data_IF_899472128968
#
_entry.id   IF_899472128968
#
_cell.length_a   1.000
_cell.length_b   1.000
_cell.length_c   1.000
_cell.angle_alpha   90.00
_cell.angle_beta   90.00
_cell.angle_gamma   90.00
#
_symmetry.space_group_name_H-M   'P 1'
#
loop_
_entity.id
_entity.type
_entity.pdbx_description
1 polymer ?
#
# COMPACT_ATOMS: atom_id res chain seq x y z
N UNK A 1 -44.70 31.12 46.72
CA UNK A 1 -44.95 29.69 48.51
C UNK A 1 -43.88 29.05 47.56
N UNK A 2 -42.93 28.72 48.18
CA UNK A 2 -41.67 28.21 49.09
C UNK A 2 -42.04 27.03 48.38
N UNK A 3 -40.78 26.13 47.81
CA UNK A 3 -39.67 25.37 48.65
C UNK A 3 -39.40 24.50 48.72
N UNK A 4 -38.85 23.35 48.27
CA UNK A 4 -38.25 22.17 48.22
C UNK A 4 -36.95 22.12 47.08
N UNK A 5 -36.18 22.27 46.77
CA UNK A 5 -34.69 22.75 47.47
C UNK A 5 -34.31 21.11 47.97
N UNK A 6 -32.50 20.67 46.79
CA UNK A 6 -31.91 20.19 47.27
C UNK A 6 -31.71 18.82 47.88
N UNK A 7 -31.39 17.87 47.29
CA UNK A 7 -30.50 16.57 47.84
C UNK A 7 -30.45 15.49 46.80
N UNK A 8 -29.73 15.94 45.80
CA UNK A 8 -29.03 15.14 44.66
C UNK A 8 -27.77 14.83 44.26
N UNK A 9 -26.92 15.57 44.84
CA UNK A 9 -25.17 15.63 44.42
C UNK A 9 -24.31 15.48 46.00
N UNK A 10 -24.09 13.93 46.21
CA UNK A 10 -23.23 13.34 46.74
C UNK A 10 -23.25 12.29 46.54
N UNK A 11 -23.25 11.32 45.34
CA UNK A 11 -23.54 9.32 45.78
C UNK A 11 -22.35 9.25 44.61
N UNK A 12 -21.45 10.31 43.58
CA UNK A 12 -20.70 9.91 42.37
C UNK A 12 -19.32 9.84 42.44
N UNK A 13 -18.52 10.21 43.27
CA UNK A 13 -17.22 10.25 43.28
C UNK A 13 -16.44 9.09 43.95
N UNK A 14 -16.67 8.21 44.93
CA UNK A 14 -16.31 7.26 45.44
C UNK A 14 -16.37 5.47 44.41
N UNK A 15 -16.14 5.56 43.35
CA UNK A 15 -16.02 4.55 42.78
C UNK A 15 -15.05 4.13 41.67
N UNK A 16 -14.49 5.35 41.66
CA UNK A 16 -13.12 5.22 40.32
C UNK A 16 -11.88 4.87 41.13
N UNK A 17 -11.39 5.24 42.52
CA UNK A 17 -10.42 5.51 43.35
C UNK A 17 -10.07 3.77 43.64
N UNK A 18 -11.09 3.19 43.42
CA UNK A 18 -10.48 1.63 44.37
C UNK A 18 -10.31 0.22 42.75
N UNK A 19 -10.58 0.80 41.93
CA UNK A 19 -10.32 0.12 40.55
C UNK A 19 -8.47 0.02 40.00
N UNK A 20 -7.97 1.09 40.27
CA UNK A 20 -6.82 1.56 40.15
C UNK A 20 -5.22 0.93 41.28
N UNK A 21 -6.18 0.96 42.57
CA UNK A 21 -4.96 -0.24 42.95
C UNK A 21 -4.80 -1.04 43.44
N UNK A 22 -5.83 -2.07 42.30
CA UNK A 22 -5.53 -3.59 42.79
C UNK A 22 -4.98 -4.28 41.47
N UNK A 23 -4.69 -3.56 40.45
CA UNK A 23 -3.28 -3.37 38.83
C UNK A 23 -2.00 -3.51 39.08
N UNK A 24 -1.70 -2.89 40.36
CA UNK A 24 -0.50 -2.34 40.44
C UNK A 24 0.42 -3.44 41.15
N UNK A 25 -0.59 -3.92 42.28
CA UNK A 25 -0.15 -5.40 43.63
C UNK A 25 0.35 -6.22 42.92
N UNK A 26 0.18 -6.52 41.19
CA UNK A 26 0.37 -8.14 40.85
C UNK A 26 1.52 -8.34 39.73
N UNK A 27 2.23 -7.17 39.45
CA UNK A 27 3.45 -7.16 38.85
C UNK A 27 5.02 -7.17 39.69
N UNK A 28 4.64 -7.08 40.80
CA UNK A 28 6.05 -7.26 41.46
C UNK A 28 6.92 -8.16 42.10
N UNK A 29 5.94 -9.72 41.83
CA UNK A 29 6.28 -10.67 42.64
C UNK A 29 6.95 -12.33 41.71
N UNK A 30 7.14 -11.78 40.45
CA UNK A 30 7.71 -13.39 39.53
C UNK A 30 9.26 -12.34 39.00
N UNK A 31 9.90 -11.97 39.90
CA UNK A 31 11.58 -11.36 39.31
C UNK A 31 12.97 -11.70 40.75
N UNK A 32 12.49 -12.87 41.08
CA UNK A 32 13.68 -13.52 42.28
C UNK A 32 13.53 -14.81 42.35
N UNK A 33 14.12 -15.65 41.74
CA UNK A 33 14.47 -16.84 41.60
C UNK A 33 15.25 -17.00 39.93
N UNK A 34 16.44 -16.60 40.50
CA UNK A 34 17.83 -17.34 39.26
C UNK A 34 18.77 -16.52 39.75
N UNK A 35 19.52 -16.86 40.57
CA UNK A 35 21.21 -16.53 41.15
C UNK A 35 21.61 -17.58 41.97
N UNK A 36 21.88 -18.90 41.57
CA UNK A 36 22.89 -19.70 42.07
C UNK A 36 23.82 -20.85 41.66
N UNK A 37 24.85 -20.48 41.95
CA UNK A 37 25.87 -21.45 41.31
C UNK A 37 26.33 -22.08 39.61
N UNK A 38 27.94 -21.21 40.13
CA UNK A 38 28.66 -21.86 39.36
C UNK A 38 30.16 -21.11 39.71
N UNK A 39 30.95 -21.67 40.54
CA UNK A 39 32.25 -21.51 40.83
C UNK A 39 33.31 -22.58 40.42
N UNK A 40 34.45 -21.79 40.24
CA UNK A 40 35.50 -22.14 38.97
C UNK A 40 36.06 -23.59 39.56
N UNK A 41 36.66 -24.16 38.48
CA UNK A 41 37.26 -25.41 39.11
C UNK A 41 38.54 -24.99 38.24
N UNK A 42 40.17 -25.59 39.15
CA UNK A 42 41.10 -25.35 39.03
C UNK A 42 41.81 -26.44 37.21
N UNK A 43 42.47 -25.78 36.83
CA UNK A 43 43.64 -26.26 35.82
C UNK A 43 44.77 -26.79 36.43
N UNK A 44 45.37 -28.15 35.72
CA UNK A 44 46.57 -28.55 36.34
C UNK A 44 47.35 -28.21 35.18
N UNK A 45 48.68 -28.19 35.71
CA UNK A 45 49.73 -27.71 34.67
C UNK A 45 50.18 -29.22 34.67
N UNK A 46 51.16 -29.06 33.14
CA UNK A 46 51.54 -29.70 32.36
C UNK A 46 52.79 -29.61 32.06
N UNK A 47 53.69 -30.34 32.21
CA UNK A 47 55.07 -29.39 32.37
C UNK A 47 55.95 -29.73 30.55
N UNK A 48 56.62 -29.02 30.25
CA UNK A 48 57.72 -28.69 29.28
C UNK A 48 58.73 -29.92 29.15
N UNK A 49 59.23 -30.34 28.17
CA UNK A 49 60.86 -30.90 27.71
C UNK A 49 61.38 -30.20 26.86
N UNK A 50 62.47 -30.19 27.24
CA UNK A 50 63.79 -29.42 26.60
C UNK A 50 63.71 -29.56 25.32
N UNK A 51 64.53 -28.57 24.18
CA UNK A 51 64.87 -28.41 23.27
C UNK A 51 66.19 -29.34 22.44
N UNK A 52 66.16 -30.05 21.51
CA UNK A 52 67.38 -30.60 21.07
C UNK A 52 67.55 -30.38 19.90
N UNK A 53 68.87 -29.79 19.66
CA UNK A 53 69.39 -29.23 18.31
C UNK A 53 69.42 -29.46 16.86
N UNK A 54 69.69 -28.38 16.50
CA UNK A 54 69.35 -28.45 14.73
C UNK A 54 70.38 -29.28 14.05
N UNK A 55 70.00 -29.11 12.73
CA UNK A 55 70.85 -29.40 11.69
C UNK A 55 70.34 -27.93 10.77
N UNK A 56 71.45 -27.85 9.88
CA UNK A 56 71.91 -27.25 8.68
C UNK A 56 70.96 -26.83 7.96
N UNK A 57 70.93 -25.66 7.22
CA UNK A 57 70.51 -25.44 5.78
C UNK A 57 71.01 -25.08 4.60
N UNK A 58 70.17 -26.39 4.18
CA UNK A 58 70.46 -26.63 2.61
C UNK A 58 69.49 -25.56 1.54
N UNK A 59 70.17 -24.90 0.86
CA UNK A 59 69.42 -24.14 0.43
C UNK A 59 68.57 -24.51 -0.90
N UNK A 60 67.18 -23.87 -0.84
CA UNK A 60 66.24 -24.25 -1.81
C UNK A 60 66.16 -23.55 -2.75
N UNK A 61 65.58 -24.04 -4.16
CA UNK A 61 65.63 -22.97 -5.54
C UNK A 61 64.52 -21.61 -5.07
N UNK A 62 64.76 -21.00 -5.84
CA UNK A 62 64.10 -19.55 -6.39
C UNK A 62 62.40 -19.89 -6.72
N UNK A 63 61.71 -19.52 -5.97
CA UNK A 63 60.11 -19.96 -6.19
C UNK A 63 59.81 -19.02 -7.51
N UNK A 64 59.37 -19.17 -8.18
CA UNK A 64 58.84 -18.90 -9.60
C UNK A 64 57.53 -17.95 -9.16
N UNK A 65 57.13 -16.88 -9.22
CA UNK A 65 56.23 -15.97 -9.75
C UNK A 65 54.66 -16.38 -8.97
N UNK A 66 54.73 -15.60 -7.84
CA UNK A 66 53.21 -15.89 -7.47
C UNK A 66 52.52 -15.05 -8.41
N UNK A 67 51.45 -15.92 -9.17
CA UNK A 67 50.42 -15.56 -9.88
C UNK A 67 49.37 -14.47 -8.60
N UNK A 68 49.21 -13.16 -8.97
CA UNK A 68 48.41 -12.50 -8.49
C UNK A 68 47.24 -12.69 -8.25
N UNK A 69 46.58 -13.19 -7.04
CA UNK A 69 45.17 -13.59 -6.87
C UNK A 69 44.14 -12.12 -7.24
N UNK A 70 43.64 -12.50 -8.58
CA UNK A 70 43.08 -11.96 -8.65
C UNK A 70 41.48 -11.70 -8.22
N UNK A 71 41.39 -10.77 -7.05
CA UNK A 71 40.16 -10.63 -6.10
C UNK A 71 39.20 -10.44 -6.54
N UNK A 72 38.50 -11.68 -5.89
CA UNK A 72 37.05 -11.81 -6.40
C UNK A 72 36.35 -10.41 -6.69
N UNK A 73 35.49 -10.10 -7.44
CA UNK A 73 34.69 -9.14 -8.02
C UNK A 73 33.81 -9.10 -6.53
N UNK A 74 33.80 -7.81 -5.80
CA UNK A 74 33.07 -6.65 -4.84
C UNK A 74 31.61 -7.19 -5.18
N UNK A 75 31.12 -7.83 -4.11
CA UNK A 75 29.68 -8.78 -4.23
C UNK A 75 28.58 -7.38 -4.73
N UNK A 76 28.18 -7.05 -5.57
CA UNK A 76 27.24 -6.63 -6.38
C UNK A 76 26.33 -5.83 -5.11
N UNK A 77 25.95 -4.52 -4.79
CA UNK A 77 25.30 -4.22 -3.82
C UNK A 77 23.89 -3.79 -4.34
N UNK A 78 22.88 -4.79 -4.20
CA UNK A 78 21.49 -4.55 -5.30
C UNK A 78 20.48 -3.43 -4.82
N UNK A 79 20.96 -2.61 -3.49
CA UNK A 79 20.07 -1.89 -3.18
C UNK A 79 20.58 -0.75 -4.32
N UNK A 80 21.69 -0.34 -4.89
CA UNK A 80 22.09 0.45 -5.93
C UNK A 80 22.08 0.51 -7.12
N UNK A 81 21.42 -0.48 -7.19
CA UNK A 81 21.24 -1.43 -8.51
C UNK A 81 19.82 -0.70 -9.46
N UNK A 82 20.16 -0.19 -10.41
CA UNK A 82 18.80 1.04 -11.55
C UNK A 82 18.47 0.12 -12.59
N UNK A 83 18.89 -1.12 -12.97
CA UNK A 83 18.11 -1.52 -13.75
C UNK A 83 18.78 -3.25 -13.89
N UNK A 84 17.81 -4.02 -14.91
CA UNK A 84 18.79 -5.35 -14.86
C UNK A 84 19.89 -5.77 -15.64
N UNK A 85 20.29 -4.28 -16.47
CA UNK A 85 21.46 -4.09 -17.29
C UNK A 85 22.55 -4.15 -15.90
N UNK A 86 22.48 -3.42 -15.04
CA UNK A 86 22.95 -3.02 -13.78
C UNK A 86 23.58 -3.95 -12.55
N UNK A 87 21.81 -4.90 -13.02
CA UNK A 87 22.15 -6.43 -12.64
C UNK A 87 23.47 -6.85 -12.57
N UNK A 88 23.87 -7.07 -14.06
CA UNK A 88 24.57 -7.94 -14.89
C UNK A 88 23.48 -8.99 -15.69
N UNK A 89 22.33 -8.60 -15.69
CA UNK A 89 21.04 -9.00 -16.72
C UNK A 89 20.06 -9.89 -15.53
N UNK A 90 19.33 -9.95 -16.29
CA UNK A 90 17.87 -10.39 -15.85
C UNK A 90 18.06 -12.18 -15.35
N UNK A 91 19.29 -13.26 -15.55
CA UNK A 91 19.72 -14.17 -14.77
C UNK A 91 20.31 -13.86 -13.08
N UNK A 92 21.22 -12.94 -13.47
CA UNK A 92 21.90 -12.54 -12.40
C UNK A 92 20.85 -11.68 -11.65
N UNK A 93 19.71 -11.37 -11.56
CA UNK A 93 19.08 -10.48 -10.92
C UNK A 93 17.86 -11.22 -10.21
N UNK A 94 17.68 -12.26 -11.12
CA UNK A 94 16.72 -13.70 -10.44
C UNK A 94 17.58 -14.76 -9.45
N UNK A 95 18.81 -14.57 -9.45
CA UNK A 95 19.85 -15.52 -9.11
C UNK A 95 19.76 -14.72 -7.91
N UNK A 96 19.66 -13.52 -7.60
CA UNK A 96 20.20 -12.79 -6.43
C UNK A 96 18.99 -12.67 -5.35
N UNK A 97 17.74 -12.45 -6.54
CA UNK A 97 16.47 -12.25 -5.84
C UNK A 97 15.91 -13.91 -4.84
N UNK A 98 16.35 -14.74 -5.31
CA UNK A 98 16.31 -16.32 -5.34
C UNK A 98 16.99 -16.44 -3.81
N UNK A 99 18.03 -15.84 -4.18
CA UNK A 99 19.03 -16.18 -3.00
C UNK A 99 18.63 -15.30 -1.36
N UNK A 100 17.54 -13.85 -1.95
CA UNK A 100 17.07 -13.50 -0.73
C UNK A 100 16.01 -14.12 0.04
N UNK A 101 15.29 -15.05 -1.26
CA UNK A 101 14.57 -15.87 -0.84
C UNK A 101 12.65 -15.20 -0.50
N UNK A 102 12.50 -14.20 0.21
CA UNK A 102 11.62 -13.39 0.50
C UNK A 102 11.43 -11.94 -0.09
N UNK A 103 9.87 -11.55 -0.04
CA UNK A 103 9.73 -10.24 -0.55
C UNK A 103 8.67 -9.44 0.18
N UNK A 104 8.68 -8.79 0.86
CA UNK A 104 7.71 -7.32 1.84
C UNK A 104 7.33 -7.07 0.67
N UNK A 105 5.56 -7.05 0.26
CA UNK A 105 4.77 -6.31 0.13
C UNK A 105 4.03 -5.59 0.75
N UNK A 106 3.46 -4.16 1.05
CA UNK A 106 2.78 -3.68 2.13
C UNK A 106 1.62 -3.00 1.29
N UNK A 107 0.35 -2.75 2.01
CA UNK A 107 -1.08 -2.42 1.47
C UNK A 107 -1.53 -2.98 0.09
N UNK A 108 -1.49 -3.70 0.21
CA UNK A 108 -1.89 -5.04 -1.23
C UNK A 108 -3.01 -5.64 -0.92
N UNK A 109 -4.25 -5.94 -0.56
CA UNK A 109 -5.20 -6.70 -0.70
C UNK A 109 -5.22 -7.45 -1.83
N UNK A 110 -5.79 -8.81 -1.97
CA UNK A 110 -5.66 -9.65 -2.37
C UNK A 110 -6.28 -9.43 -3.84
N UNK A 111 -7.78 -8.80 -3.45
CA UNK A 111 -8.65 -8.56 -4.40
C UNK A 111 -8.50 -6.95 -4.87
N UNK A 112 -7.27 -6.27 -4.59
CA UNK A 112 -6.96 -5.00 -5.08
C UNK A 112 -6.79 -5.11 -6.73
N UNK A 113 -6.53 -5.21 -8.10
CA UNK A 113 -6.11 -5.09 -9.08
C UNK A 113 -5.69 -6.82 -9.70
N UNK A 114 -6.12 -7.66 -8.83
CA UNK A 114 -5.61 -8.95 -8.81
C UNK A 114 -4.29 -9.25 -8.14
N UNK A 115 -4.03 -8.38 -7.27
CA UNK A 115 -3.10 -8.83 -6.76
C UNK A 115 -2.57 -10.05 -6.25
N UNK A 116 -3.41 -10.59 -5.34
CA UNK A 116 -3.84 -12.25 -5.21
C UNK A 116 -3.14 -13.31 -6.10
N UNK A 117 -3.65 -13.42 -7.08
CA UNK A 117 -2.94 -14.16 -8.82
C UNK A 117 -1.81 -13.69 -8.93
N UNK A 118 -1.41 -12.39 -8.65
CA UNK A 118 -0.38 -11.41 -9.26
C UNK A 118 1.29 -12.32 -8.57
N UNK A 119 0.80 -12.12 -6.74
CA UNK A 119 2.09 -12.52 -6.02
C UNK A 119 1.66 -14.23 -5.68
N UNK A 120 0.51 -14.96 -6.07
CA UNK A 120 0.78 -16.31 -6.34
C UNK A 120 1.84 -16.76 -7.59
N UNK A 121 1.54 -15.93 -8.47
CA UNK A 121 2.46 -16.24 -9.41
C UNK A 121 3.78 -16.56 -9.80
N UNK A 122 4.33 -15.19 -9.13
CA UNK A 122 5.40 -14.51 -8.73
C UNK A 122 5.92 -15.38 -8.14
N UNK A 123 5.34 -16.23 -6.73
CA UNK A 123 6.26 -17.19 -6.33
C UNK A 123 6.19 -18.66 -6.00
N UNK A 124 5.26 -18.71 -7.59
CA UNK A 124 5.03 -20.10 -8.40
C UNK A 124 6.14 -19.85 -9.03
N UNK A 125 6.72 -18.49 -10.01
CA UNK A 125 8.05 -18.94 -11.23
C UNK A 125 9.07 -18.70 -10.73
N UNK A 126 9.89 -17.87 -9.50
CA UNK A 126 10.70 -17.82 -8.97
C UNK A 126 10.70 -18.20 -7.68
N UNK A 127 9.86 -18.94 -6.64
CA UNK A 127 10.48 -19.29 -5.41
C UNK A 127 10.74 -18.66 -4.26
N UNK A 128 10.25 -17.36 -4.56
CA UNK A 128 10.14 -16.14 -3.59
C UNK A 128 8.58 -16.26 -3.04
N UNK A 129 8.95 -16.34 -1.66
CA UNK A 129 7.85 -16.21 -0.81
C UNK A 129 7.56 -14.38 -0.56
N UNK A 130 6.28 -14.31 -0.99
CA UNK A 130 5.71 -12.86 -0.86
C UNK A 130 4.86 -12.76 0.69
N UNK A 131 5.56 -11.54 1.41
CA UNK A 131 4.88 -11.59 2.42
C UNK A 131 3.92 -10.19 2.24
N UNK A 132 2.39 -10.31 2.91
CA UNK A 132 1.83 -9.53 2.56
C UNK A 132 2.32 -8.59 3.94
N UNK A 133 2.18 -7.29 3.91
CA UNK A 133 2.01 -5.95 5.67
C UNK A 133 1.33 -5.71 5.18
N UNK A 134 0.22 -5.30 6.51
CA UNK A 134 -0.97 -4.24 6.32
C UNK A 134 -1.75 -4.19 4.82
N UNK A 135 -2.42 -5.38 4.85
CA UNK A 135 -3.02 -4.96 4.12
C UNK A 135 -4.32 -3.97 3.44
N UNK A 136 -4.95 -3.85 4.82
CA UNK A 136 -6.19 -2.73 4.63
C UNK A 136 -5.66 -1.46 5.29
N UNK A 137 -4.33 -1.41 5.27
CA UNK A 137 -3.56 -0.12 5.26
C UNK A 137 -3.49 0.98 3.88
N UNK A 138 -3.49 2.19 3.76
CA UNK A 138 -3.39 3.39 2.74
C UNK A 138 -1.80 3.72 2.73
N UNK A 139 -2.12 4.69 1.29
CA UNK A 139 -0.72 4.94 1.61
C UNK A 139 0.06 5.74 2.01
N UNK A 140 -0.36 6.50 3.10
CA UNK A 140 0.23 6.90 4.56
C UNK A 140 0.81 6.27 5.45
N UNK A 141 0.12 5.01 5.20
CA UNK A 141 0.94 3.55 6.03
C UNK A 141 1.83 3.28 5.67
N UNK A 142 2.13 2.79 4.04
CA UNK A 142 3.17 2.37 3.66
C UNK A 142 4.49 3.61 3.59
N UNK A 143 4.10 4.52 3.89
CA UNK A 143 5.19 5.78 3.48
C UNK A 143 6.32 5.69 5.41
N UNK A 144 4.53 6.07 5.83
CA UNK A 144 5.09 5.75 7.91
C UNK A 144 5.78 4.23 8.11
N UNK A 145 5.45 3.19 7.10
CA UNK A 145 6.13 1.91 7.33
C UNK A 145 7.63 2.40 6.73
N UNK A 146 7.79 2.77 5.55
CA UNK A 146 9.31 2.78 5.18
C UNK A 146 10.13 3.75 6.25
N UNK A 147 9.08 4.77 6.84
CA UNK A 147 10.15 5.48 8.00
C UNK A 147 10.40 4.97 8.88
N UNK A 148 8.94 4.11 9.85
CA UNK A 148 9.65 3.33 11.28
C UNK A 148 10.90 3.06 11.05
N UNK A 149 11.18 1.76 9.96
CA UNK A 149 11.84 0.81 9.72
C UNK A 149 13.26 0.88 8.65
N UNK A 150 13.57 2.26 8.30
CA UNK A 150 15.13 2.68 8.17
C UNK A 150 15.63 2.26 8.59
N UNK A 151 16.34 1.98 10.14
CA UNK A 151 17.06 0.93 10.80
C UNK A 151 16.79 -0.64 11.08
N UNK A 152 15.82 -0.93 10.52
CA UNK A 152 15.27 -2.29 10.98
C UNK A 152 14.96 -3.00 9.72
N UNK A 153 15.94 -4.02 9.25
CA UNK A 153 16.00 -4.87 8.20
C UNK A 153 14.66 -5.83 8.74
N UNK A 154 13.79 -5.84 9.51
CA UNK A 154 13.15 -7.32 10.24
C UNK A 154 11.83 -7.40 9.19
N UNK A 155 11.14 -8.59 9.17
CA UNK A 155 10.29 -8.61 8.33
C UNK A 155 9.00 -7.28 8.61
N UNK A 156 8.93 -6.28 8.88
CA UNK A 156 7.65 -5.30 9.32
C UNK A 156 8.30 -4.15 8.16
N UNK A 157 9.71 -4.51 7.38
CA UNK A 157 9.88 -3.30 6.64
C UNK A 157 9.38 -3.51 5.31
N UNK A 158 8.90 -2.57 4.34
CA UNK A 158 8.77 -2.87 3.20
C UNK A 158 9.59 -2.83 2.46
N UNK A 159 9.66 -3.79 1.11
CA UNK A 159 10.52 -3.94 -0.45
C UNK A 159 9.84 -2.96 -1.22
N UNK A 160 8.77 -2.81 -1.15
CA UNK A 160 8.03 -2.17 -2.36
C UNK A 160 6.69 -1.97 -1.90
N UNK A 161 6.39 -0.46 -2.37
CA UNK A 161 4.77 0.65 -2.39
C UNK A 161 4.33 0.11 -3.48
N UNK A 162 2.70 0.79 -2.96
CA UNK A 162 1.97 0.85 -4.25
C UNK A 162 1.00 1.81 -4.05
N UNK A 163 1.41 3.43 -4.02
CA UNK A 163 1.04 4.51 -3.78
C UNK A 163 0.09 5.17 -4.78
N UNK A 164 -0.90 5.95 -3.93
CA UNK A 164 -1.39 7.10 -4.64
C UNK A 164 -0.55 8.31 -5.22
N UNK A 165 -1.05 9.07 -6.12
CA UNK A 165 0.15 9.60 -7.26
C UNK A 165 0.56 11.29 -5.92
N UNK A 166 0.02 11.72 -5.12
CA UNK A 166 0.67 12.18 -4.19
C UNK A 166 1.90 12.51 -2.91
N UNK A 167 1.92 10.45 -3.21
CA UNK A 167 3.00 10.25 -2.43
C UNK A 167 4.69 9.99 -2.92
N UNK A 168 4.27 9.62 -4.44
CA UNK A 168 5.86 8.86 -5.06
C UNK A 168 6.40 10.32 -4.89
N UNK A 169 6.24 11.75 -5.38
CA UNK A 169 7.25 13.07 -5.26
C UNK A 169 7.23 12.92 -3.17
N UNK A 170 6.02 12.92 -2.74
CA UNK A 170 6.84 13.14 -1.30
C UNK A 170 7.56 11.88 -0.90
N UNK A 171 7.76 10.83 -0.71
CA UNK A 171 8.66 9.92 -0.22
C UNK A 171 9.87 10.07 -1.21
N UNK A 172 10.15 10.32 -2.51
CA UNK A 172 11.43 10.86 -3.08
C UNK A 172 11.83 11.99 -2.55
N UNK A 173 10.75 13.07 -1.90
CA UNK A 173 11.51 14.09 -1.41
C UNK A 173 12.24 13.98 0.17
N UNK A 174 11.87 12.74 0.53
CA UNK A 174 12.27 12.19 2.18
C UNK A 174 13.64 11.43 1.79
N UNK A 175 13.63 11.19 0.92
CA UNK A 175 15.43 9.93 0.26
C UNK A 175 14.27 8.64 0.72
N UNK A 176 13.01 8.23 0.53
CA UNK A 176 12.48 7.13 0.84
C UNK A 176 12.73 6.13 0.10
N UNK A 177 12.91 6.53 -1.17
CA UNK A 177 12.99 5.58 -2.61
C UNK A 177 14.33 5.32 -3.03
N UNK A 178 14.23 4.05 -3.93
CA UNK A 178 15.55 3.83 -4.57
C UNK A 178 15.15 4.00 -6.09
N UNK A 179 15.94 4.22 -7.08
CA UNK A 179 14.92 4.30 -8.06
C UNK A 179 15.51 3.16 -8.86
N UNK A 180 15.09 2.83 -9.75
CA UNK A 180 15.05 1.24 -10.83
C UNK A 180 14.21 1.67 -11.60
N UNK A 181 14.31 1.05 -13.46
CA UNK A 181 14.27 1.36 -14.45
C UNK A 181 13.96 -0.47 -15.23
N UNK A 182 12.64 -0.97 -15.59
CA UNK A 182 12.31 -2.03 -15.69
C UNK A 182 12.63 -2.13 -17.34
N UNK A 183 12.94 -2.98 -17.84
CA UNK A 183 13.34 -2.95 -19.40
C UNK A 183 12.15 -3.35 -19.71
N UNK A 184 11.31 -2.87 -19.66
CA UNK A 184 10.16 -2.48 -20.72
C UNK A 184 9.84 -0.90 -20.34
N UNK A 185 10.29 0.03 -19.62
CA UNK A 185 10.33 1.19 -19.01
C UNK A 185 9.97 2.55 -20.06
N UNK A 186 10.48 2.38 -21.68
CA UNK A 186 10.18 3.03 -22.67
C UNK A 186 8.54 2.75 -22.96
N UNK A 187 7.91 1.60 -22.13
CA UNK A 187 6.25 1.66 -22.63
C UNK A 187 5.33 1.93 -21.85
N UNK A 188 6.07 2.23 -20.70
CA UNK A 188 5.01 2.54 -19.72
C UNK A 188 4.49 4.33 -19.77
N UNK A 189 3.44 4.34 -19.93
CA UNK A 189 2.48 5.30 -20.11
C UNK A 189 2.31 6.45 -18.55
N UNK A 190 2.05 7.65 -18.82
CA UNK A 190 1.94 8.32 -17.78
C UNK A 190 3.18 9.24 -17.04
N UNK A 191 2.39 9.91 -15.37
CA UNK A 191 3.67 10.68 -14.90
C UNK A 191 4.53 10.09 -14.42
N UNK A 192 5.62 9.43 -15.04
CA UNK A 192 6.79 9.05 -14.54
C UNK A 192 8.03 9.66 -13.74
N UNK A 193 8.60 9.51 -12.71
CA UNK A 193 9.63 10.11 -12.26
C UNK A 193 10.69 9.68 -13.26
N UNK A 194 12.06 10.79 -13.95
CA UNK A 194 12.81 10.62 -14.83
C UNK A 194 13.74 9.82 -14.35
N UNK A 195 14.19 9.74 -13.10
CA UNK A 195 15.06 8.66 -12.77
C UNK A 195 14.10 7.35 -12.14
N UNK A 196 13.15 7.25 -12.14
CA UNK A 196 13.17 5.82 -11.84
C UNK A 196 12.65 5.44 -10.43
N UNK A 197 12.40 6.51 -9.65
CA UNK A 197 12.17 6.37 -8.18
C UNK A 197 10.71 6.52 -8.02
N UNK A 198 9.31 6.71 -9.04
CA UNK A 198 8.32 5.70 -8.89
C UNK A 198 7.91 6.05 -10.91
N UNK A 199 6.86 5.19 -10.37
CA UNK A 199 6.02 5.38 -12.34
C UNK A 199 5.17 4.75 -12.43
N UNK A 200 4.23 5.27 -13.27
CA UNK A 200 2.15 4.56 -13.35
C UNK A 200 2.42 2.68 -13.10
N UNK A 201 1.44 2.22 -12.50
CA UNK A 201 1.32 0.93 -12.81
C UNK A 201 -0.27 0.44 -13.25
N UNK A 202 -1.21 1.24 -13.25
CA UNK A 202 -2.38 0.96 -13.37
C UNK A 202 -3.16 2.09 -13.51
N UNK A 203 -4.64 1.67 -13.99
CA UNK A 203 -5.48 3.66 -13.73
C UNK A 203 -6.73 2.80 -14.03
N UNK A 204 -7.73 3.35 -13.41
CA UNK A 204 -9.06 3.74 -13.79
C UNK A 204 -9.65 4.93 -13.57
N UNK A 205 -11.37 4.53 -13.37
CA UNK A 205 -12.37 5.69 -13.06
C UNK A 205 -13.10 5.62 -11.79
N UNK A 206 -13.39 6.81 -11.14
CA UNK A 206 -14.52 6.52 -9.48
C UNK A 206 -15.99 6.55 -9.99
N UNK A 207 -16.25 5.17 -9.50
CA UNK A 207 -17.82 5.43 -9.75
C UNK A 207 -18.56 4.96 -8.50
N UNK A 208 -19.70 5.01 -8.64
CA UNK A 208 -20.13 4.68 -7.43
C UNK A 208 -20.83 2.86 -7.53
N UNK A 209 -20.38 2.48 -6.45
CA UNK A 209 -20.59 0.93 -6.30
C UNK A 209 -22.03 0.94 -5.45
N UNK A 210 -22.89 0.09 -5.90
CA UNK A 210 -24.37 0.21 -5.52
C UNK A 210 -25.05 -0.80 -5.19
N UNK A 211 -25.42 -1.22 -3.77
CA UNK A 211 -26.36 -2.67 -4.04
C UNK A 211 -27.62 -2.44 -4.00
N UNK A 212 -27.83 -3.21 -5.24
CA UNK A 212 -29.06 -2.62 -5.83
C UNK A 212 -30.20 -4.15 -4.93
N UNK A 213 -29.56 -5.01 -3.93
CA UNK A 213 -30.91 -5.14 -3.29
C UNK A 213 -31.26 -4.55 -2.08
N UNK A 214 -30.28 -3.41 -1.61
CA UNK A 214 -30.78 -2.34 -0.71
C UNK A 214 -31.54 -1.21 -1.36
N UNK A 215 -30.90 -0.48 -2.13
CA UNK A 215 -30.69 0.66 -3.03
C UNK A 215 -31.93 0.17 -3.85
N UNK A 216 -32.93 0.79 -3.81
CA UNK A 216 -33.94 0.69 -5.17
C UNK A 216 -33.58 1.53 -6.16
N UNK A 217 -33.75 2.89 -5.93
CA UNK A 217 -33.66 4.21 -6.77
C UNK A 217 -32.04 4.52 -7.00
N UNK A 218 -31.43 4.17 -8.25
CA UNK A 218 -30.25 4.08 -8.52
C UNK A 218 -29.65 5.52 -8.36
N UNK A 219 -28.62 5.77 -8.00
CA UNK A 219 -28.36 6.87 -7.78
C UNK A 219 -27.61 7.57 -9.28
N UNK A 220 -27.89 8.58 -10.11
CA UNK A 220 -27.10 8.63 -11.77
C UNK A 220 -25.87 9.85 -11.89
N UNK A 221 -25.81 10.62 -10.54
CA UNK A 221 -24.95 11.55 -10.38
C UNK A 221 -24.51 11.77 -8.69
N UNK A 222 -23.65 12.79 -8.35
CA UNK A 222 -23.02 12.67 -7.05
C UNK A 222 -24.38 13.37 -6.42
N UNK A 223 -24.85 14.53 -7.07
CA UNK A 223 -25.95 15.45 -6.48
C UNK A 223 -26.62 14.50 -5.77
N UNK A 224 -27.21 13.29 -6.66
CA UNK A 224 -28.32 12.74 -6.24
C UNK A 224 -28.41 11.74 -4.64
N UNK A 225 -26.88 11.77 -4.10
CA UNK A 225 -26.84 11.43 -2.90
C UNK A 225 -27.19 12.13 -1.67
N UNK A 226 -27.24 13.79 -2.15
CA UNK A 226 -27.98 14.41 -1.30
C UNK A 226 -29.72 14.17 -0.87
N UNK A 227 -30.05 13.13 -1.64
CA UNK A 227 -31.87 12.72 -1.63
C UNK A 227 -31.41 12.01 -0.20
N UNK A 228 -32.86 12.85 0.76
CA UNK A 228 -33.16 11.66 2.21
C UNK A 228 -33.41 10.61 1.62
N UNK A 229 -33.55 10.03 0.60
CA UNK A 229 -33.73 8.46 0.34
C UNK A 229 -33.02 7.48 0.59
N UNK A 230 -31.52 8.49 0.41
CA UNK A 230 -30.38 7.65 0.82
C UNK A 230 -29.78 7.86 2.15
N UNK A 231 -30.68 8.10 3.41
CA UNK A 231 -30.11 8.13 4.77
C UNK A 231 -29.80 6.94 5.29
N UNK A 232 -28.06 6.81 5.64
CA UNK A 232 -27.72 6.07 6.07
C UNK A 232 -27.08 4.91 5.09
N UNK A 233 -26.86 5.50 3.74
CA UNK A 233 -26.61 4.25 2.95
C UNK A 233 -25.52 4.76 2.08
N UNK A 234 -24.91 5.93 2.15
CA UNK A 234 -23.46 6.71 1.48
C UNK A 234 -22.32 6.11 2.43
N UNK A 235 -21.15 5.78 2.11
CA UNK A 235 -19.75 5.47 2.20
C UNK A 235 -18.60 5.72 1.81
N UNK A 236 -17.74 5.98 2.20
CA UNK A 236 -16.20 6.16 1.89
C UNK A 236 -15.58 4.52 2.00
N UNK A 237 -14.51 4.56 0.70
CA UNK A 237 -13.74 3.26 0.79
C UNK A 237 -12.41 4.10 1.53
N UNK A 238 -12.62 4.56 2.93
CA UNK A 238 -11.43 4.94 3.23
C UNK A 238 -11.42 5.92 4.36
N UNK A 239 -10.53 6.59 5.39
CA UNK A 239 -10.31 7.70 5.85
C UNK A 239 -9.89 8.99 4.78
N UNK A 240 -10.84 10.09 4.49
CA UNK A 240 -10.28 10.58 3.21
C UNK A 240 -8.85 11.45 3.87
N UNK A 241 -8.54 11.57 4.82
CA UNK A 241 -7.21 12.31 5.40
C UNK A 241 -6.18 11.35 5.54
N UNK A 242 -5.97 10.16 5.10
CA UNK A 242 -4.99 9.11 4.95
C UNK A 242 -5.58 7.96 3.98
N UNK A 243 -6.52 7.44 3.27
CA UNK A 243 -6.61 7.05 2.22
C UNK A 243 -6.85 7.84 1.06
N UNK A 244 -5.98 7.21 0.24
CA UNK A 244 -5.59 8.19 -1.32
C UNK A 244 -6.72 7.79 -2.28
N UNK A 245 -7.55 6.53 -1.84
CA UNK A 245 -9.09 6.32 -2.51
C UNK A 245 -10.43 7.55 -2.27
N UNK A 246 -10.58 7.61 -1.08
CA UNK A 246 -11.35 8.58 -0.27
C UNK A 246 -11.01 10.05 -0.82
N UNK A 247 -10.06 9.97 -0.41
CA UNK A 247 -9.43 11.74 -1.16
C UNK A 247 -9.76 12.42 -2.18
N UNK A 248 -9.84 10.72 -2.98
CA UNK A 248 -9.88 10.76 -4.47
C UNK A 248 -11.60 11.62 -4.48
N UNK A 249 -12.43 10.58 -3.86
CA UNK A 249 -13.95 10.48 -3.84
C UNK A 249 -14.13 12.29 -3.61
N UNK A 250 -13.68 13.01 -2.54
CA UNK A 250 -13.68 14.05 -2.38
C UNK A 250 -13.31 15.06 -3.50
N UNK A 251 -12.35 14.56 -4.03
CA UNK A 251 -11.69 15.64 -5.23
C UNK A 251 -13.28 15.06 -6.57
N UNK A 252 -13.22 14.23 -6.84
CA UNK A 252 -14.27 14.36 -7.69
C UNK A 252 -15.44 15.00 -7.67
N UNK A 253 -16.05 14.71 -6.50
CA UNK A 253 -17.39 15.59 -5.58
C UNK A 253 -17.10 17.21 -5.95
N UNK A 254 -15.68 17.33 -5.64
CA UNK A 254 -15.45 18.92 -5.45
C UNK A 254 -15.93 19.08 -7.31
N UNK A 255 -15.44 18.63 -8.43
CA UNK A 255 -16.08 18.60 -9.72
C UNK A 255 -17.40 18.83 -9.85
N UNK A 256 -17.94 17.59 -9.34
CA UNK A 256 -19.81 17.47 -9.54
C UNK A 256 -19.98 18.59 -8.96
N UNK A 257 -19.37 19.40 -8.09
CA UNK A 257 -20.38 20.41 -7.53
C UNK A 257 -20.13 21.77 -7.68
N UNK A 258 -19.00 22.07 -8.92
CA UNK A 258 -18.50 23.28 -9.69
C UNK A 258 -17.66 23.86 -8.78
N UNK A 259 -16.51 22.83 -8.55
CA UNK A 259 -15.02 22.85 -7.93
C UNK A 259 -14.50 22.97 -9.77
N UNK A 260 -12.83 23.03 -9.16
CA UNK A 260 -12.04 22.50 -10.25
C UNK A 260 -10.95 21.82 -9.90
N UNK A 261 -9.74 21.39 -10.39
CA UNK A 261 -8.63 20.77 -10.06
C UNK A 261 -7.80 21.64 -9.10
N UNK A 262 -8.39 23.00 -8.76
CA UNK A 262 -7.42 24.35 -8.16
C UNK A 262 -8.44 24.69 -7.22
N UNK A 263 -9.63 23.93 -7.18
CA UNK A 263 -10.53 24.44 -5.97
C UNK A 263 -11.53 23.38 -5.64
N UNK A 264 -11.18 22.85 -4.17
CA UNK A 264 -11.91 21.05 -3.78
C UNK A 264 -12.65 21.77 -2.61
N UNK A 265 -13.07 23.27 -2.34
CA UNK A 265 -13.86 23.31 -1.01
C UNK A 265 -15.50 22.80 -1.43
N UNK A 266 -15.71 22.99 -3.07
CA UNK A 266 -17.08 22.23 -3.37
C UNK A 266 -17.32 20.85 -2.75
N UNK A 267 -16.13 20.05 -2.75
CA UNK A 267 -15.81 18.79 -2.42
C UNK A 267 -16.30 18.71 -0.81
N UNK A 268 -15.56 19.31 -0.22
CA UNK A 268 -15.62 19.25 1.45
C UNK A 268 -17.58 19.78 1.49
N UNK A 269 -17.65 20.61 0.91
CA UNK A 269 -18.86 21.21 1.21
C UNK A 269 -19.92 20.16 0.62
N UNK A 270 -20.14 19.30 -0.10
CA UNK A 270 -20.65 17.98 -0.63
C UNK A 270 -20.90 17.35 0.65
N UNK A 271 -19.54 17.09 0.94
CA UNK A 271 -19.58 15.72 2.04
C UNK A 271 -19.99 16.09 3.80
N UNK A 272 -20.12 17.55 3.34
CA UNK A 272 -21.01 18.31 4.74
C UNK A 272 -22.41 18.00 4.62
N UNK A 273 -22.84 18.13 3.45
CA UNK A 273 -24.21 18.16 3.07
C UNK A 273 -24.42 16.86 3.31
N UNK A 274 -23.97 15.70 2.75
CA UNK A 274 -24.14 14.47 2.98
C UNK A 274 -24.24 14.10 4.66
N UNK A 275 -23.11 14.79 5.09
CA UNK A 275 -23.56 13.77 6.90
C UNK A 275 -24.30 15.00 7.25
N UNK A 276 -24.69 16.10 7.34
CA UNK A 276 -25.57 16.68 7.69
C UNK A 276 -27.15 16.13 7.24
N UNK A 277 -27.44 16.04 6.33
CA UNK A 277 -28.62 15.07 5.88
C UNK A 277 -28.74 13.97 6.20
N UNK A 278 -27.65 13.02 6.91
CA UNK A 278 -27.74 11.58 7.94
C UNK A 278 -27.49 11.01 6.59
N UNK A 279 -26.37 10.83 5.82
CA UNK A 279 -27.07 10.03 4.39
C UNK A 279 -25.41 9.29 4.33
N UNK A 280 -24.37 9.93 4.48
CA UNK A 280 -22.87 9.54 5.05
C UNK A 280 -22.62 8.91 6.26
N UNK A 281 -22.08 7.29 5.95
CA UNK A 281 -22.01 6.69 6.58
C UNK A 281 -20.44 6.64 7.68
N UNK A 282 -20.09 6.51 9.09
CA UNK A 282 -18.95 6.73 9.59
C UNK A 282 -17.79 5.41 9.38
N UNK A 283 -18.46 4.36 8.12
CA UNK A 283 -17.89 3.18 8.09
C UNK A 283 -16.81 3.38 6.92
N UNK A 284 -15.87 2.49 6.85
CA UNK A 284 -15.01 2.61 5.55
C UNK A 284 -15.77 1.38 5.17
N UNK A 285 -15.79 1.67 3.96
CA UNK A 285 -16.31 1.07 2.72
C UNK A 285 -15.55 0.12 2.27
N UNK A 286 -15.09 -1.42 2.79
CA UNK A 286 -14.34 -2.26 2.18
C UNK A 286 -15.44 -3.28 1.92
N UNK A 287 -14.53 -4.33 0.93
CA UNK A 287 -15.34 -5.55 0.98
C UNK A 287 -16.38 -6.41 1.85
N UNK A 288 -15.45 -6.32 2.77
CA UNK A 288 -16.46 -6.49 4.21
C UNK A 288 -17.61 -6.40 4.51
N UNK A 289 -18.21 -4.96 4.69
CA UNK A 289 -19.03 -3.76 4.92
C UNK A 289 -19.96 -4.33 3.34
N UNK A 290 -19.54 -4.13 2.26
CA UNK A 290 -20.21 -4.21 0.93
C UNK A 290 -21.19 -5.19 0.91
N UNK A 291 -20.30 -6.28 1.28
CA UNK A 291 -20.73 -7.73 1.50
C UNK A 291 -22.14 -8.14 2.13
N UNK A 292 -21.88 -7.39 3.26
CA UNK A 292 -22.71 -7.82 4.36
C UNK A 292 -23.98 -6.70 4.07
N UNK A 293 -24.13 -5.63 3.26
CA UNK A 293 -24.80 -4.93 3.17
C UNK A 293 -24.77 -3.44 3.97
N UNK A 294 -24.12 -3.42 5.13
CA UNK A 294 -23.27 -2.15 5.70
C UNK A 294 -22.77 -1.12 5.11
N UNK A 295 -22.73 -1.03 3.60
CA UNK A 295 -22.31 0.50 3.42
C UNK A 295 -23.29 0.20 1.63
N UNK A 296 -24.31 0.19 1.17
CA UNK A 296 -25.22 0.14 0.32
C UNK A 296 -24.40 1.36 -0.77
N UNK A 297 -24.36 2.20 -1.05
CA UNK A 297 -23.47 3.07 -2.40
C UNK A 297 -22.12 3.40 -1.68
N UNK A 298 -21.24 3.32 -2.02
CA UNK A 298 -19.73 3.13 -1.60
C UNK A 298 -18.70 4.07 -3.37
N UNK A 299 -18.45 5.17 -2.79
CA UNK A 299 -17.49 5.72 -3.86
C UNK A 299 -16.26 4.94 -4.25
N UNK A 300 -16.00 4.23 -5.07
CA UNK A 300 -14.72 3.26 -5.50
C UNK A 300 -14.25 3.14 -6.99
N UNK A 301 -13.49 3.13 -6.77
CA UNK A 301 -12.84 2.96 -8.20
C UNK A 301 -13.10 1.60 -8.90
N UNK A 302 -13.32 1.96 -10.26
CA UNK A 302 -14.04 0.84 -10.98
C UNK A 302 -13.72 -0.35 -11.06
N UNK A 303 -12.52 -1.21 -11.01
CA UNK A 303 -11.58 -2.18 -10.68
C UNK A 303 -12.50 -2.86 -9.32
N UNK A 304 -12.38 -1.72 -8.25
CA UNK A 304 -12.43 -2.57 -7.15
C UNK A 304 -14.41 -2.89 -7.05
N UNK A 305 -15.01 -2.15 -7.53
CA UNK A 305 -16.42 -2.31 -7.75
C UNK A 305 -16.75 -3.57 -8.51
N UNK A 306 -16.21 -3.92 -9.95
CA UNK A 306 -16.11 -4.72 -10.69
C UNK A 306 -15.62 -6.12 -10.22
N UNK A 307 -14.58 -5.97 -9.11
CA UNK A 307 -14.15 -7.13 -8.54
C UNK A 307 -14.94 -7.55 -7.42
N UNK A 308 -16.13 -6.67 -7.02
CA UNK A 308 -16.29 -7.12 -5.72
C UNK A 308 -17.77 -7.59 -6.67
N UNK A 309 -18.63 -7.53 -7.73
CA UNK A 309 -19.17 -7.74 -8.69
C UNK A 309 -19.09 -9.40 -8.74
N UNK A 310 -17.91 -9.37 -9.27
CA UNK A 310 -17.32 -10.87 -9.82
C UNK A 310 -17.37 -11.41 -8.35
N UNK A 311 -17.08 -11.27 -7.37
CA UNK A 311 -16.72 -12.43 -5.95
C UNK A 311 -18.08 -12.42 -5.46
N UNK A 312 -18.91 -11.55 -5.20
CA UNK A 312 -20.29 -11.64 -4.17
C UNK A 312 -21.41 -12.62 -5.60
N UNK A 313 -21.21 -12.87 -6.62
CA UNK A 313 -21.93 -13.33 -7.49
C UNK A 313 -23.01 -13.21 -7.56
N UNK A 314 -23.75 -11.81 -7.44
CA UNK A 314 -25.20 -11.29 -7.25
C UNK A 314 -25.58 -11.57 -6.07
N UNK A 315 -24.81 -12.01 -4.95
CA UNK A 315 -25.39 -11.82 -3.60
C UNK A 315 -24.49 -11.10 -2.44
N UNK A 316 -24.58 -10.06 -2.83
CA UNK A 316 -25.60 -8.79 -3.27
C UNK A 316 -25.04 -8.66 -4.46
N UNK A 317 -26.20 -7.90 -4.81
CA UNK A 317 -26.46 -7.82 -6.33
C UNK A 317 -25.70 -6.42 -6.37
N UNK A 318 -24.73 -6.36 -6.90
CA UNK A 318 -23.72 -4.80 -7.52
C UNK A 318 -24.29 -4.28 -8.42
N UNK A 319 -24.68 -3.10 -8.73
CA UNK A 319 -24.76 -2.13 -9.69
C UNK A 319 -23.20 -1.17 -10.15
N UNK A 320 -22.47 -1.47 -10.73
CA UNK A 320 -21.29 -0.38 -11.09
C UNK A 320 -21.98 0.66 -11.90
N UNK A 321 -22.07 2.10 -11.10
CA UNK A 321 -22.44 3.36 -12.19
C UNK A 321 -21.56 4.36 -11.95
N UNK A 322 -21.49 4.70 -13.23
CA UNK A 322 -20.26 5.65 -13.61
C UNK A 322 -21.33 7.24 -14.05
N UNK A 323 -20.63 7.89 -12.95
CA UNK A 323 -21.78 9.27 -12.56
C UNK A 323 -21.65 10.15 -13.49
N UNK A 324 -22.67 10.72 -14.23
CA UNK A 324 -23.18 11.48 -15.17
C UNK A 324 -22.50 12.55 -15.29
N UNK A 325 -22.29 13.28 -14.34
CA UNK A 325 -22.07 14.84 -13.80
C UNK A 325 -20.08 15.04 -13.43
N UNK A 326 -19.56 13.91 -13.03
CA UNK A 326 -18.20 13.97 -12.97
C UNK A 326 -17.81 12.52 -14.06
N UNK A 327 -16.70 12.78 -14.49
CA UNK A 327 -15.70 11.66 -15.22
C UNK A 327 -14.15 11.81 -14.48
N UNK A 328 -13.60 11.02 -13.83
CA UNK A 328 -12.98 11.09 -12.61
C UNK A 328 -11.73 9.63 -12.98
N UNK A 329 -10.87 10.55 -13.32
CA UNK A 329 -10.11 9.04 -13.32
C UNK A 329 -8.98 9.23 -12.37
N UNK A 330 -8.12 8.03 -11.94
CA UNK A 330 -6.98 7.71 -11.14
C UNK A 330 -5.81 6.74 -11.72
N UNK A 331 -4.71 6.93 -11.07
CA UNK A 331 -3.79 5.52 -11.05
C UNK A 331 -3.13 5.73 -9.73
N UNK A 332 -1.90 4.76 -9.45
CA UNK A 332 -0.86 4.43 -8.43
C UNK A 332 0.68 4.40 -8.94
N UNK A 333 1.50 4.58 -8.20
CA UNK A 333 2.78 4.34 -8.61
C UNK A 333 3.56 2.86 -8.12
N UNK A 334 4.09 2.32 -8.62
CA UNK A 334 5.05 1.32 -7.82
C UNK A 334 6.44 2.37 -7.51
N UNK A 335 6.91 1.40 -6.41
CA UNK A 335 8.06 2.15 -5.90
C UNK A 335 8.88 1.41 -5.22
N UNK A 336 10.53 1.71 -4.98
CA UNK A 336 10.70 0.25 -4.30
C UNK A 336 11.56 1.23 -3.42
N UNK A 337 11.33 0.72 -1.95
CA UNK A 337 12.25 1.36 -0.52
C UNK A 337 13.38 1.13 -0.94
N UNK A 338 14.12 2.56 -0.49
CA UNK A 338 15.58 2.66 -0.15
C UNK A 338 15.94 1.69 0.90
N UNK A 339 15.33 1.27 1.84
CA UNK A 339 15.72 0.85 2.91
C UNK A 339 15.06 -1.07 2.59
N UNK A 340 14.88 -1.40 1.28
CA UNK A 340 14.56 -3.02 1.29
C UNK A 340 15.14 -3.59 2.30
N UNK A 341 14.37 -4.63 2.29
CA UNK A 341 15.17 -6.21 3.41
C UNK A 341 15.69 -6.70 1.95
N UNK A 342 15.17 -6.53 0.76
CA UNK A 342 15.31 -7.69 -0.24
C UNK A 342 15.27 -7.37 -1.41
N UNK A 343 16.29 -5.86 -1.68
CA UNK A 343 16.98 -5.03 -2.77
C UNK A 343 16.82 -6.09 -4.29
N UNK A 344 16.67 -6.92 -4.40
CA UNK A 344 17.23 -7.92 -5.27
C UNK A 344 15.38 -8.45 -6.09
N UNK A 345 14.90 -8.75 -5.38
CA UNK A 345 13.92 -9.31 -5.23
C UNK A 345 12.73 -7.81 -5.42
N UNK A 346 13.05 -7.22 -4.37
CA UNK A 346 12.36 -5.71 -4.59
C UNK A 346 12.03 -5.53 -6.48
N UNK A 347 13.40 -5.19 -7.04
CA UNK A 347 13.44 -5.37 -8.31
C UNK A 347 13.01 -5.77 -9.23
N UNK A 348 12.83 -7.29 -8.91
CA UNK A 348 12.36 -8.45 -9.94
C UNK A 348 10.98 -8.61 -9.64
N UNK A 349 10.45 -7.56 -8.34
CA UNK A 349 9.02 -7.53 -8.82
C UNK A 349 8.39 -6.72 -9.59
N UNK A 350 9.31 -5.49 -9.67
CA UNK A 350 8.94 -4.82 -10.82
C UNK A 350 8.93 -5.28 -12.32
N UNK A 351 10.76 -6.06 -12.56
CA UNK A 351 10.08 -6.73 -13.46
C UNK A 351 9.00 -7.80 -13.95
N UNK A 352 8.44 -8.13 -12.91
CA UNK A 352 7.48 -9.34 -13.40
C UNK A 352 5.68 -8.63 -13.70
N UNK A 353 6.24 -7.10 -12.21
CA UNK A 353 4.69 -6.46 -12.57
C UNK A 353 4.96 -5.80 -14.51
N UNK A 354 5.56 -5.52 -14.73
CA UNK A 354 5.83 -3.96 -15.64
C UNK A 354 6.37 -5.35 -16.90
N UNK A 355 6.15 -6.54 -17.30
CA UNK A 355 6.34 -7.81 -17.61
C UNK A 355 4.84 -8.52 -18.32
N UNK A 356 4.95 -8.37 -19.62
CA UNK A 356 3.21 -9.04 -20.38
C UNK A 356 2.17 -9.30 -19.67
N UNK A 357 2.86 -10.34 -18.79
CA UNK A 357 2.35 -11.30 -17.90
C UNK A 357 1.70 -10.47 -16.67
N UNK A 358 2.39 -9.59 -16.17
CA UNK A 358 2.08 -8.92 -15.02
C UNK A 358 0.90 -8.02 -15.27
N UNK A 359 1.13 -7.37 -16.40
CA UNK A 359 0.18 -6.32 -17.11
C UNK A 359 -1.36 -6.67 -17.64
N UNK A 360 -1.33 -8.37 -18.06
CA UNK A 360 -2.53 -9.05 -18.15
C UNK A 360 -2.98 -9.52 -17.22
N UNK A 361 -2.15 -9.60 -16.19
CA UNK A 361 -2.87 -9.94 -14.45
C UNK A 361 -3.35 -8.48 -14.18
N UNK A 362 -3.22 -7.51 -14.29
CA UNK A 362 -3.75 -6.68 -13.82
C UNK A 362 -5.20 -6.05 -14.99
N UNK A 363 -4.89 -6.32 -15.82
CA UNK A 363 -6.42 -6.44 -16.78
C UNK A 363 -7.62 -7.97 -15.92
N UNK A 364 -7.06 -8.43 -15.84
CA UNK A 364 -7.94 -9.23 -14.76
C UNK A 364 -8.47 -9.14 -14.07
N UNK A 365 -8.02 -8.55 -12.95
CA UNK A 365 -8.82 -7.29 -11.86
C UNK A 365 -9.34 -5.83 -12.35
N UNK A 366 -9.74 -6.03 -13.40
CA UNK A 366 -10.01 -4.70 -14.51
C UNK A 366 -9.48 -3.41 -14.33
N UNK A 367 -7.85 -3.19 -14.24
CA UNK A 367 -7.67 -2.41 -13.70
C UNK A 367 -6.43 -2.33 -15.33
N UNK A 368 -6.50 -0.73 -15.89
CA UNK A 368 -5.96 -0.73 -16.85
C UNK A 368 -4.27 -0.41 -17.18
N UNK A 369 -3.53 -1.55 -17.29
CA UNK A 369 -2.05 -1.50 -17.23
C UNK A 369 -1.69 -0.04 -17.94
N UNK A 370 -0.32 0.08 -17.43
CA UNK A 370 0.38 1.59 -18.04
C UNK A 370 0.57 0.86 -19.07
N UNK A 371 0.93 -0.52 -19.64
CA UNK A 371 1.64 -0.63 -21.10
C UNK A 371 0.55 -0.99 -21.55
N UNK A 372 -0.69 -0.70 -21.62
CA UNK A 372 -1.85 -0.89 -22.30
C UNK A 372 -1.98 -0.52 -23.67
N UNK A 373 -1.21 0.24 -24.70
CA UNK A 373 -1.17 1.03 -25.71
C UNK A 373 0.20 -0.01 -26.07
N UNK A 374 1.04 -0.34 -25.32
CA UNK A 374 2.31 -1.44 -25.95
C UNK A 374 1.30 -2.86 -26.19
N UNK A 375 0.89 -3.19 -25.23
CA UNK A 375 0.09 -4.19 -25.68
C UNK A 375 -0.69 -4.29 -26.55
N UNK A 376 -1.69 -3.37 -26.64
CA UNK A 376 -2.80 -3.50 -27.31
C UNK A 376 -2.32 -3.41 -28.90
N UNK A 377 -0.70 -2.50 -29.24
CA UNK A 377 0.01 -2.01 -30.41
C UNK A 377 0.11 -3.59 -30.68
N UNK A 378 1.05 -4.30 -29.68
CA UNK A 378 1.39 -6.06 -30.42
C UNK A 378 -0.01 -6.84 -30.39
N UNK A 379 -1.41 -6.39 -30.15
CA UNK A 379 -2.40 -7.61 -30.36
C UNK A 379 -2.36 -8.60 -29.73
N UNK A 380 -1.34 -8.24 -28.15
CA UNK A 380 -1.18 -9.67 -26.93
C UNK A 380 -2.43 -9.57 -25.78
N UNK A 381 -3.03 -8.54 -25.74
CA UNK A 381 -4.33 -8.43 -24.73
C UNK A 381 -5.90 -9.43 -25.73
N UNK A 382 -5.62 -10.65 -24.93
CA UNK A 382 -6.49 -11.55 -25.35
C UNK A 382 -8.09 -11.07 -24.90
N UNK A 383 -9.12 -11.00 -26.28
CA UNK A 383 -10.46 -10.70 -26.08
C UNK A 383 -11.39 -10.75 -24.94
N UNK A 384 -11.27 -11.71 -24.36
CA UNK A 384 -12.17 -12.02 -22.87
C UNK A 384 -11.54 -10.79 -22.03
N UNK A 385 -9.96 -10.57 -22.12
CA UNK A 385 -9.52 -9.22 -21.44
C UNK A 385 -9.97 -8.20 -21.72
N UNK A 386 -10.08 -8.01 -22.96
CA UNK A 386 -10.15 -6.22 -23.48
C UNK A 386 -11.73 -6.03 -22.92
N UNK A 387 -12.40 -7.45 -22.76
CA UNK A 387 -14.52 -6.98 -22.17
C UNK A 387 -14.16 -6.84 -20.75
N UNK A 388 -12.80 -6.55 -20.37
CA UNK A 388 -12.40 -6.09 -18.59
C UNK A 388 -12.14 -4.99 -18.57
N UNK A 389 -11.74 -4.37 -19.32
CA UNK A 389 -11.43 -2.77 -19.69
C UNK A 389 -12.19 -1.90 -19.59
N UNK A 390 -12.23 -0.86 -19.03
CA UNK A 390 -13.12 0.23 -18.83
C UNK A 390 -12.59 0.56 -20.61
N UNK A 391 -13.84 1.81 -20.59
CA UNK A 391 -14.33 1.79 -22.08
C UNK A 391 -13.09 3.03 -22.57
N UNK A 392 -12.38 3.31 -23.51
CA UNK A 392 -11.33 3.65 -23.85
C UNK A 392 -11.63 5.59 -24.10
N UNK A 393 -12.68 5.66 -24.57
CA UNK A 393 -13.35 6.72 -24.74
C UNK A 393 -13.59 7.97 -23.15
N UNK A 394 -13.65 6.90 -22.09
CA UNK A 394 -14.15 6.97 -20.83
C UNK A 394 -12.78 7.84 -20.03
N UNK A 395 -11.46 6.31 -20.46
CA UNK A 395 -10.68 6.69 -19.76
C UNK A 395 -9.87 7.64 -20.71
N UNK A 396 -9.93 8.08 -21.82
CA UNK A 396 -9.16 9.05 -22.24
C UNK A 396 -9.59 10.86 -21.91
N UNK A 397 -11.43 10.43 -21.09
CA UNK A 397 -11.52 11.65 -21.11
C UNK A 397 -11.90 12.20 -20.12
N UNK A 398 -11.20 10.69 -18.93
CA UNK A 398 -11.19 11.31 -17.30
C UNK A 398 -10.48 12.30 -16.80
N UNK A 399 -11.10 13.16 -16.24
CA UNK A 399 -10.40 14.03 -15.44
C UNK A 399 -9.04 13.60 -14.39
N UNK A 400 -7.69 14.04 -14.71
CA UNK A 400 -6.91 13.66 -13.81
C UNK A 400 -5.78 14.72 -13.36
N UNK A 401 -5.62 15.11 -11.93
CA UNK A 401 -4.74 15.79 -11.04
C UNK A 401 -3.44 16.06 -11.83
N UNK A 402 -2.61 16.89 -11.59
CA UNK A 402 -1.13 17.09 -11.56
C UNK A 402 -0.65 16.86 -10.22
N UNK A 403 0.77 16.30 -9.94
CA UNK A 403 0.85 16.20 -8.57
C UNK A 403 1.42 17.18 -7.69
N UNK A 404 1.14 18.71 -8.00
CA UNK A 404 1.33 19.89 -7.56
C UNK A 404 -0.56 20.07 -6.72
N UNK A 405 -1.09 19.66 -7.57
CA UNK A 405 -2.92 19.85 -7.60
C UNK A 405 -2.96 18.31 -6.30
N UNK A 406 -2.31 17.32 -6.26
CA UNK A 406 -3.06 16.49 -5.67
C UNK A 406 -2.12 16.56 -3.95
N UNK A 407 -1.06 17.35 -3.81
CA UNK A 407 -0.14 17.60 -3.08
C UNK A 407 -1.31 18.51 -2.12
N UNK A 408 -2.07 19.65 -3.03
CA UNK A 408 -2.48 20.53 -2.08
C UNK A 408 -3.72 20.07 -1.63
N UNK A 409 -4.51 19.32 -2.14
CA UNK A 409 -5.50 18.70 -2.64
C UNK A 409 -5.77 17.87 -1.15
N UNK A 410 -4.37 17.21 -0.76
CA UNK A 410 -4.00 16.52 0.25
C UNK A 410 -4.28 17.36 1.59
N UNK A 411 -3.77 18.23 1.23
CA UNK A 411 -3.33 18.86 2.56
C UNK A 411 -4.37 19.59 2.90
N UNK A 412 -5.23 19.96 2.26
CA UNK A 412 -6.70 20.89 2.64
C UNK A 412 -7.85 19.98 3.15
N UNK A 413 -7.61 18.76 2.52
CA UNK A 413 -8.55 17.36 3.59
C UNK A 413 -8.14 17.09 4.13
N UNK A 414 -6.76 17.05 4.51
CA UNK A 414 -6.04 17.09 6.10
C UNK A 414 -6.09 17.90 7.00
N UNK A 415 -6.19 19.05 6.54
CA UNK A 415 -6.72 20.24 7.70
C UNK A 415 -8.05 21.08 7.88
N UNK A 416 -9.25 20.35 6.83
CA UNK A 416 -10.59 21.25 6.51
C UNK A 416 -11.29 19.87 6.65
N UNK A 417 -11.18 18.53 6.96
CA UNK A 417 -12.23 17.71 6.97
C UNK A 417 -13.02 17.43 7.92
N UNK A 418 -12.33 17.93 9.26
CA UNK A 418 -12.79 17.36 10.60
C UNK A 418 -13.54 18.70 11.25
N UNK A 419 -13.29 20.45 10.48
CA UNK A 419 -13.74 21.21 10.49
C UNK A 419 -14.78 21.66 9.65
N UNK A 420 -14.86 20.85 8.51
CA UNK A 420 -15.94 21.15 7.63
C UNK A 420 -17.10 20.18 7.89
N UNK A 421 -16.36 18.81 7.40
CA UNK A 421 -17.31 17.59 7.77
C UNK A 421 -18.26 17.33 9.00
N UNK A 422 -16.60 17.01 9.81
CA UNK A 422 -16.99 16.89 11.69
C UNK A 422 -17.40 15.19 11.09
N UNK A 423 -17.09 14.10 10.26
CA UNK A 423 -17.34 13.00 10.50
C UNK A 423 -16.25 12.25 11.05
N UNK A 424 -15.82 11.09 11.67
CA UNK A 424 -14.67 10.43 11.72
C UNK A 424 -15.04 9.05 11.27
N UNK A 425 -14.71 8.75 10.41
CA UNK A 425 -14.71 7.50 9.30
C UNK A 425 -13.59 6.57 10.22
N UNK A 426 -14.47 5.50 10.34
CA UNK A 426 -13.26 4.22 10.63
C UNK A 426 -13.97 2.71 10.69
N UNK A 427 -13.07 1.62 10.14
CA UNK A 427 -13.73 0.31 10.05
C UNK A 427 -14.55 -0.06 10.26
N UNK A 428 -15.03 -1.19 10.11
CA UNK A 428 -16.32 -1.64 10.74
C UNK A 428 -15.65 -2.40 12.10
N UNK A 429 -16.33 -3.38 13.00
CA UNK A 429 -15.60 -3.53 14.10
C UNK A 429 -16.16 -4.94 13.89
#
# INVERSE_FOLDING_TARGET
>A
MITLSSQLVHKGENMLSKRIILQVVSIGALLAVVLSACGPAATPATSVPAATDMPVATSAPMATDATAATSAPAALDFKTVKSAADAGGMDALIAAAKAEGELNVITLPRDWCNYGELMDNFTAKYGIKVNSLNPDGGSADEIQAIIDNKTNMGPQAPDVIDVGPAYGPLAKGQNLLAPYKVTTWDTIKGTNDPDGFYYVDYSGVMVLEVNTDIVKDIPQNYKDLLDPKYKGQVALAGDPRASNQAAQSVYAAALANGGSLDNLQPGLDFFKQLNAAGNLLPLIADSGPIAKGETPITFQWSWNAYANKDTFKGNPNIEVVFPKDVNWGGYYYQAISAYAPHPAAARLWEEYLYSDEGQLGWIKGYCAPARLGDLTSRKVVPADLQAKLPDAALLASSMVPNGDQLTAARALIKDQWDKVVGLDIKPSK
#
